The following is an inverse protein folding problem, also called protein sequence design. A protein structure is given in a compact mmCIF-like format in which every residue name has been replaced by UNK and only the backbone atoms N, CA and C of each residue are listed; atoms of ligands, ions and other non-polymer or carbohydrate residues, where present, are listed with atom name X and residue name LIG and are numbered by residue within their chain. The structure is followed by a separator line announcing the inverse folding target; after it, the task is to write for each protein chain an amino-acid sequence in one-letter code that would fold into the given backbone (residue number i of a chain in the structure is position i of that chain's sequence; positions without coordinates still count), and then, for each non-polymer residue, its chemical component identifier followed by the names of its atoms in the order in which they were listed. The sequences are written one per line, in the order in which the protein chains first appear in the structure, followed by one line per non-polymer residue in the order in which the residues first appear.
data_IF_033198967482
#
_entry.id   IF_033198967482
#
_cell.length_a   1.000
_cell.length_b   1.000
_cell.length_c   1.000
_cell.angle_alpha   90.00
_cell.angle_beta   90.00
_cell.angle_gamma   90.00
#
_symmetry.space_group_name_H-M   'P 1'
#
loop_
_entity.id
_entity.type
_entity.pdbx_description
1 polymer ?
#
# COMPACT_ATOMS: atom_id res chain seq x y z
N UNK A 1 37.70 6.38 -17.22
CA UNK A 1 36.07 6.46 -17.23
C UNK A 1 35.25 5.83 -17.76
N UNK A 2 35.98 4.25 -17.72
CA UNK A 2 35.08 2.67 -17.05
C UNK A 2 35.43 1.96 -15.86
N UNK A 3 35.86 2.34 -15.10
CA UNK A 3 36.53 1.86 -13.68
C UNK A 3 35.17 3.10 -12.22
N UNK A 4 34.88 4.19 -12.98
CA UNK A 4 33.68 4.80 -11.81
C UNK A 4 32.52 4.35 -11.93
N UNK A 5 32.17 4.02 -13.51
CA UNK A 5 31.21 3.02 -13.66
C UNK A 5 30.22 2.09 -13.55
N UNK A 6 31.40 1.13 -12.88
CA UNK A 6 30.97 -0.40 -12.73
C UNK A 6 30.66 -0.83 -11.65
N UNK A 7 31.87 -0.40 -10.52
CA UNK A 7 31.81 -0.32 -9.14
C UNK A 7 30.74 0.36 -8.04
N UNK A 8 30.22 1.83 -8.34
CA UNK A 8 29.75 2.58 -7.35
C UNK A 8 27.84 2.23 -7.76
N UNK A 9 27.58 2.04 -8.98
CA UNK A 9 26.41 2.24 -8.92
C UNK A 9 25.80 0.90 -8.28
N UNK A 10 26.00 -0.11 -8.07
CA UNK A 10 25.34 -1.34 -7.53
C UNK A 10 25.11 -1.02 -6.17
N UNK A 11 25.40 0.11 -5.44
CA UNK A 11 24.94 0.36 -3.80
C UNK A 11 24.02 1.35 -3.72
N UNK A 12 23.06 1.77 -4.28
CA UNK A 12 22.12 2.38 -3.99
C UNK A 12 20.84 1.79 -4.16
N UNK A 13 20.42 1.02 -3.27
CA UNK A 13 18.89 0.35 -3.09
C UNK A 13 17.73 1.13 -3.42
N UNK A 14 18.02 2.21 -2.35
CA UNK A 14 17.33 3.37 -2.25
C UNK A 14 17.04 4.29 -3.56
N UNK A 15 17.95 4.54 -4.57
CA UNK A 15 17.29 4.89 -5.64
C UNK A 15 16.32 4.48 -6.52
N UNK A 16 16.91 2.70 -6.52
CA UNK A 16 16.39 2.04 -7.22
C UNK A 16 14.69 1.70 -6.88
N UNK A 17 14.33 1.88 -5.40
CA UNK A 17 13.54 2.04 -4.85
C UNK A 17 12.65 3.25 -5.22
N UNK A 18 13.44 4.33 -5.00
CA UNK A 18 13.01 5.45 -5.00
C UNK A 18 12.40 5.47 -6.93
N UNK A 19 12.80 5.24 -7.83
CA UNK A 19 12.58 5.12 -8.90
C UNK A 19 11.17 4.46 -9.69
N UNK A 20 11.06 3.30 -8.86
CA UNK A 20 10.19 2.00 -9.03
C UNK A 20 8.36 2.80 -8.40
N UNK A 21 8.89 3.93 -7.08
CA UNK A 21 7.78 4.30 -6.70
C UNK A 21 7.44 5.66 -7.41
N UNK A 22 8.35 6.56 -8.23
CA UNK A 22 8.44 7.77 -8.94
C UNK A 22 7.46 7.15 -10.17
N UNK A 23 7.83 5.96 -10.39
CA UNK A 23 7.39 5.32 -11.77
C UNK A 23 5.35 5.29 -11.12
N UNK A 24 5.73 4.90 -10.37
CA UNK A 24 3.69 4.88 -9.86
C UNK A 24 3.52 6.01 -9.57
N UNK A 25 3.59 7.16 -9.24
CA UNK A 25 3.15 8.58 -8.93
C UNK A 25 2.88 9.15 -10.11
N UNK A 26 4.17 9.10 -11.00
CA UNK A 26 3.83 9.58 -12.52
C UNK A 26 2.70 9.12 -13.04
N UNK A 27 2.58 7.43 -12.93
CA UNK A 27 1.22 6.91 -13.49
C UNK A 27 -0.06 7.45 -12.81
N UNK A 28 0.18 7.86 -11.49
CA UNK A 28 -1.25 8.31 -11.13
C UNK A 28 -1.26 9.46 -11.28
N UNK A 29 -0.73 10.69 -11.50
CA UNK A 29 -0.77 11.60 -12.27
C UNK A 29 -1.29 11.96 -13.46
N UNK A 30 -0.59 10.66 -14.79
CA UNK A 30 -0.84 10.52 -15.72
C UNK A 30 -2.81 10.69 -15.39
N UNK A 31 -3.10 9.50 -14.84
CA UNK A 31 -4.68 9.11 -14.37
C UNK A 31 -5.23 10.45 -14.28
N UNK A 32 -4.90 10.99 -13.23
CA UNK A 32 -5.45 12.21 -12.61
C UNK A 32 -5.55 13.03 -14.36
N UNK A 33 -4.65 13.67 -14.62
CA UNK A 33 -4.65 14.36 -16.16
C UNK A 33 -5.74 14.02 -17.20
N UNK A 34 -5.89 12.07 -17.65
CA UNK A 34 -6.63 12.30 -18.19
C UNK A 34 -8.11 12.13 -17.80
N UNK A 35 -8.39 12.38 -16.54
CA UNK A 35 -9.81 12.40 -15.92
C UNK A 35 -10.62 13.94 -15.53
N UNK A 36 -9.38 14.89 -15.43
CA UNK A 36 -9.26 15.95 -15.02
C UNK A 36 -10.06 16.26 -13.85
N UNK A 37 -9.61 15.53 -13.14
CA UNK A 37 -9.90 15.71 -11.42
C UNK A 37 -9.12 16.21 -10.37
N UNK A 38 -9.48 16.66 -9.61
CA UNK A 38 -8.61 17.03 -8.45
C UNK A 38 -7.59 16.24 -7.53
N UNK A 39 -6.84 16.14 -7.71
CA UNK A 39 -5.82 14.69 -6.34
C UNK A 39 -5.47 15.57 -5.42
N UNK A 40 -6.42 15.19 -4.13
CA UNK A 40 -5.99 15.30 -2.70
C UNK A 40 -4.13 14.99 -2.50
N UNK A 41 -3.30 15.96 -1.73
CA UNK A 41 -1.92 15.58 -1.62
C UNK A 41 -2.17 14.00 -0.74
N UNK A 42 -2.88 14.04 0.08
CA UNK A 42 -3.11 13.10 1.32
C UNK A 42 -3.24 11.55 0.64
N UNK A 43 -4.42 11.44 -0.60
CA UNK A 43 -4.07 10.57 -1.58
C UNK A 43 -3.28 9.84 -2.19
N UNK A 44 -2.08 10.91 -2.88
CA UNK A 44 -0.97 10.89 -3.19
C UNK A 44 0.26 10.59 -2.36
N UNK A 45 0.27 10.96 -1.36
CA UNK A 45 0.60 10.42 -0.16
C UNK A 45 0.68 8.66 0.34
N UNK A 46 -0.31 8.64 0.40
CA UNK A 46 -0.91 7.34 0.74
C UNK A 46 -0.17 6.23 -0.42
N UNK A 47 -0.85 6.64 -1.74
CA UNK A 47 0.00 5.71 -2.73
C UNK A 47 1.11 5.41 -2.84
N UNK A 48 2.25 6.77 -2.63
CA UNK A 48 3.37 6.66 -2.92
C UNK A 48 3.88 6.35 -1.49
N UNK A 49 3.56 5.82 -0.41
CA UNK A 49 3.62 5.19 0.42
C UNK A 49 3.69 3.67 0.17
N UNK A 50 2.64 3.17 -0.30
CA UNK A 50 2.06 2.31 -0.84
C UNK A 50 3.14 1.17 -2.03
N UNK A 51 3.34 2.39 -2.61
CA UNK A 51 4.29 2.22 -3.93
C UNK A 51 5.59 1.35 -3.17
N UNK A 52 6.46 2.11 -2.70
CA UNK A 52 7.37 2.01 -1.67
C UNK A 52 7.70 0.93 -0.87
N UNK A 53 6.36 0.58 -0.29
CA UNK A 53 6.54 -0.45 0.73
C UNK A 53 6.20 -1.73 -0.06
N UNK A 54 5.52 -1.34 -1.16
CA UNK A 54 5.65 -2.85 -2.37
C UNK A 54 6.66 -3.12 -2.96
N UNK A 55 7.55 -1.88 -3.06
CA UNK A 55 9.20 -1.83 -4.12
C UNK A 55 10.35 -2.75 -3.00
N UNK A 56 9.68 -2.26 -1.73
CA UNK A 56 10.92 -3.23 -0.59
C UNK A 56 10.43 -4.58 -0.66
N UNK A 57 8.73 -4.57 -0.62
CA UNK A 57 8.68 -5.93 -0.61
C UNK A 57 9.22 -6.49 -1.39
N UNK A 58 9.00 -6.50 -2.76
CA UNK A 58 9.71 -7.16 -4.30
C UNK A 58 11.13 -7.19 -3.81
N UNK A 59 12.05 -6.60 -3.61
CA UNK A 59 13.29 -7.03 -3.43
C UNK A 59 13.98 -7.61 -2.17
N UNK A 60 12.95 -7.48 -1.23
CA UNK A 60 13.05 -9.07 0.32
C UNK A 60 12.43 -9.94 -1.00
N UNK A 61 11.77 -10.48 -1.57
CA UNK A 61 11.49 -11.32 -2.04
C UNK A 61 12.35 -11.73 -2.78
N UNK A 62 12.94 -11.26 -3.64
CA UNK A 62 14.07 -11.56 -4.30
C UNK A 62 15.71 -12.40 -3.72
N UNK A 63 15.51 -11.50 -2.61
CA UNK A 63 16.41 -11.73 -1.60
C UNK A 63 16.17 -13.57 -1.06
N UNK A 64 15.28 -13.71 -0.79
CA UNK A 64 14.86 -14.56 -0.11
C UNK A 64 14.25 -15.83 -1.17
N UNK A 65 14.03 -15.90 -2.28
CA UNK A 65 14.07 -16.40 -3.44
C UNK A 65 15.87 -16.87 -3.95
N UNK A 66 16.94 -15.74 -3.98
CA UNK A 66 18.15 -16.23 -3.60
C UNK A 66 18.45 -17.22 -3.09
N UNK A 67 18.31 -17.00 -1.51
CA UNK A 67 18.62 -18.04 -0.69
C UNK A 67 18.21 -19.44 -0.40
N UNK A 68 16.80 -19.30 -0.91
CA UNK A 68 16.57 -20.73 -1.08
C UNK A 68 17.39 -21.72 -2.38
N UNK A 69 17.69 -20.69 -3.46
CA UNK A 69 18.57 -21.35 -4.71
C UNK A 69 19.58 -21.45 -4.59
N UNK A 70 20.44 -20.75 -3.10
CA UNK A 70 21.97 -20.96 -2.99
C UNK A 70 22.28 -22.11 -2.12
N UNK A 71 21.75 -23.17 -2.25
CA UNK A 71 22.68 -24.56 -2.10
C UNK A 71 24.05 -24.87 -2.75
N UNK A 72 24.39 -23.96 -3.78
CA UNK A 72 25.36 -24.49 -4.70
C UNK A 72 26.15 -23.13 -5.51
N UNK A 73 26.28 -22.28 -4.96
CA UNK A 73 27.26 -21.50 -5.44
C UNK A 73 27.58 -20.01 -5.03
N UNK A 74 28.68 -20.09 -4.40
CA UNK A 74 29.06 -18.48 -4.20
C UNK A 74 28.91 -17.59 -3.34
N UNK A 75 29.23 -17.84 -1.71
CA UNK A 75 29.49 -16.86 -0.68
C UNK A 75 29.23 -14.88 -1.02
N UNK A 76 29.13 -14.21 -2.07
CA UNK A 76 29.66 -13.14 -2.41
C UNK A 76 28.44 -12.05 -2.53
N UNK A 77 27.62 -12.70 -2.49
CA UNK A 77 26.20 -11.25 -2.53
C UNK A 77 25.68 -11.23 -0.98
N UNK A 78 26.58 -11.06 -0.08
CA UNK A 78 26.19 -11.25 1.25
C UNK A 78 26.14 -9.42 1.85
N UNK A 79 25.92 -8.47 1.14
CA UNK A 79 25.79 -7.26 1.21
C UNK A 79 24.48 -6.59 1.60
N UNK A 80 23.67 -7.19 2.43
CA UNK A 80 22.39 -6.89 2.67
C UNK A 80 21.74 -6.98 3.76
N UNK A 81 21.90 -5.93 4.81
CA UNK A 81 21.31 -6.03 6.14
C UNK A 81 19.67 -6.53 6.11
N UNK A 82 19.34 -7.66 6.65
CA UNK A 82 17.92 -7.57 6.53
C UNK A 82 17.41 -6.90 7.56
N UNK A 83 18.03 -6.31 8.35
CA UNK A 83 17.57 -5.27 9.60
C UNK A 83 17.14 -4.03 8.91
N UNK A 84 17.88 -3.74 7.64
CA UNK A 84 17.49 -2.16 6.81
C UNK A 84 16.72 -3.06 6.25
N UNK A 85 16.21 -3.61 5.55
CA UNK A 85 14.58 -3.90 4.61
C UNK A 85 13.58 -3.96 5.48
N UNK A 86 13.84 -4.25 6.91
CA UNK A 86 12.74 -4.74 8.02
C UNK A 86 12.55 -3.50 8.15
N UNK A 87 13.45 -2.90 8.43
CA UNK A 87 13.11 -1.23 8.72
C UNK A 87 12.14 -0.22 7.90
N UNK A 88 12.78 -0.42 6.82
CA UNK A 88 12.31 0.38 5.40
C UNK A 88 10.98 -0.62 5.31
N UNK A 89 10.62 -1.68 5.53
CA UNK A 89 9.35 -1.95 5.43
C UNK A 89 8.41 -1.52 6.31
N UNK A 90 8.73 -1.63 7.45
CA UNK A 90 8.00 -1.36 8.64
C UNK A 90 7.58 0.14 8.92
N UNK A 91 9.02 0.98 8.05
CA UNK A 91 8.81 2.32 8.03
C UNK A 91 7.83 3.01 7.27
N UNK A 92 7.67 2.18 5.75
CA UNK A 92 6.08 2.59 4.98
C UNK A 92 5.69 2.04 5.36
N UNK A 93 5.22 0.87 5.82
CA UNK A 93 3.81 0.27 6.46
C UNK A 93 3.09 1.30 7.41
N UNK A 94 4.43 1.83 8.18
CA UNK A 94 3.12 2.94 8.99
C UNK A 94 2.98 3.82 8.72
N UNK A 95 3.81 4.68 7.60
CA UNK A 95 3.41 5.67 6.50
C UNK A 95 2.06 5.42 5.83
N UNK A 96 2.36 4.09 5.09
CA UNK A 96 0.91 3.70 4.26
C UNK A 96 -0.46 3.97 5.47
N UNK A 97 -0.70 3.21 6.22
CA UNK A 97 -1.80 3.46 6.87
C UNK A 97 -2.29 4.60 7.49
N UNK A 98 -0.96 5.45 8.36
CA UNK A 98 -1.45 6.73 8.90
C UNK A 98 -1.43 7.55 7.85
N UNK A 99 -0.90 7.88 6.47
CA UNK A 99 -1.49 8.75 5.47
C UNK A 99 -3.22 8.30 5.07
N UNK A 100 -3.12 6.96 4.92
CA UNK A 100 -4.62 6.79 4.38
C UNK A 100 -5.53 7.37 5.31
N UNK A 101 -4.94 6.91 6.30
CA UNK A 101 -6.43 7.48 7.88
C UNK A 101 -6.39 9.18 7.65
N UNK A 102 -4.95 10.09 7.33
CA UNK A 102 -5.44 11.41 6.97
C UNK A 102 -6.25 11.74 5.88
N UNK A 103 -6.44 10.96 4.69
CA UNK A 103 -6.75 10.85 3.20
C UNK A 103 -8.75 10.91 3.92
N UNK A 104 -8.87 9.65 4.32
CA UNK A 104 -9.60 9.37 5.08
C UNK A 104 -10.79 10.30 6.14
N UNK A 105 -9.50 10.95 6.55
CA UNK A 105 -10.20 12.15 8.06
C UNK A 105 -10.07 13.58 6.97
N UNK A 106 -9.29 13.46 6.06
CA UNK A 106 -9.30 14.96 5.76
C UNK A 106 -10.50 14.68 4.66
N UNK A 107 -10.99 14.14 3.46
CA UNK A 107 -12.37 13.99 2.59
C UNK A 107 -13.47 14.72 3.38
N UNK A 108 -13.79 15.44 2.90
CA UNK A 108 -15.23 16.20 2.85
C UNK A 108 -16.34 15.02 3.19
N UNK A 109 -17.10 15.78 3.74
CA UNK A 109 -18.45 14.71 4.42
C UNK A 109 -19.01 14.43 3.46
N UNK A 110 -18.96 13.46 2.57
CA UNK A 110 -20.11 12.77 1.69
C UNK A 110 -21.62 12.52 2.25
N UNK A 111 -22.39 13.85 2.00
CA UNK A 111 -23.97 14.09 2.00
C UNK A 111 -24.44 12.74 1.81
N UNK A 112 -25.06 11.53 2.29
CA UNK A 112 -25.26 10.75 2.50
C UNK A 112 -27.10 10.88 2.32
N UNK A 113 -27.24 10.44 0.65
CA UNK A 113 -28.94 10.40 0.19
C UNK A 113 -29.74 10.38 1.22
N UNK A 114 -30.48 10.77 1.49
CA UNK A 114 -32.09 10.61 1.87
C UNK A 114 -32.57 9.52 1.91
N UNK A 115 -32.14 8.24 1.31
CA UNK A 115 -32.72 7.19 1.13
C UNK A 115 -32.47 6.13 2.10
N UNK A 116 -31.15 6.30 2.36
CA UNK A 116 -31.04 5.17 3.72
C UNK A 116 -31.37 5.99 4.89
N UNK A 117 -31.77 7.37 5.26
CA UNK A 117 -32.28 7.44 6.56
C UNK A 117 -33.78 6.93 6.20
N UNK A 118 -34.16 6.86 5.03
CA UNK A 118 -35.74 6.06 4.61
C UNK A 118 -35.64 4.58 5.07
N UNK A 119 -34.41 4.07 5.14
CA UNK A 119 -35.02 2.61 4.82
C UNK A 119 -34.59 1.98 6.32
N UNK A 120 -33.59 2.70 7.48
CA UNK A 120 -33.11 2.53 8.87
C UNK A 120 -34.37 2.84 9.90
N UNK A 121 -34.97 3.80 9.27
CA UNK A 121 -36.38 3.89 9.91
C UNK A 121 -35.75 4.81 11.06
N UNK A 122 -35.56 6.15 10.47
CA UNK A 122 -35.69 7.20 11.66
C UNK A 122 -34.37 7.33 13.07
N UNK A 123 -33.78 6.09 12.72
CA UNK A 123 -32.47 6.14 13.60
C UNK A 123 -31.58 7.46 13.16
N UNK A 124 -31.63 8.27 13.47
CA UNK A 124 -30.63 9.47 13.70
C UNK A 124 -28.99 9.32 13.76
N UNK A 125 -28.89 8.64 13.53
CA UNK A 125 -27.53 7.93 13.92
C UNK A 125 -26.48 9.48 13.30
N UNK A 126 -26.48 9.82 14.42
CA UNK A 126 -24.80 10.83 14.84
C UNK A 126 -23.70 10.70 13.28
N UNK A 127 -24.01 9.93 12.57
CA UNK A 127 -23.09 9.45 11.62
C UNK A 127 -23.10 10.43 10.03
N UNK A 128 -24.43 11.07 10.19
CA UNK A 128 -24.34 11.78 9.06
C UNK A 128 -23.54 13.43 8.70
N UNK A 129 -23.00 13.33 10.01
CA UNK A 129 -21.90 14.33 9.67
C UNK A 129 -20.59 13.25 9.82
N UNK A 130 -20.65 11.61 10.22
CA UNK A 130 -19.31 10.93 10.20
C UNK A 130 -18.47 10.45 8.71
N UNK A 131 -17.12 10.79 8.72
CA UNK A 131 -16.61 10.58 7.48
C UNK A 131 -16.83 9.30 7.18
N UNK A 132 -17.30 8.80 6.63
CA UNK A 132 -18.14 7.41 6.38
C UNK A 132 -16.22 6.82 5.33
N UNK A 133 -15.81 7.48 5.35
CA UNK A 133 -14.11 6.83 5.19
C UNK A 133 -13.39 6.20 6.22
N UNK A 134 -13.41 6.81 7.38
CA UNK A 134 -12.55 6.83 8.69
C UNK A 134 -13.14 5.35 8.65
N UNK A 135 -14.31 4.71 8.76
CA UNK A 135 -14.81 3.00 8.42
C UNK A 135 -13.84 2.23 8.13
N UNK A 136 -13.10 2.71 6.90
CA UNK A 136 -12.29 1.50 6.06
C UNK A 136 -11.01 1.25 6.66
N UNK A 137 -10.94 2.20 7.64
CA UNK A 137 -9.48 2.88 8.16
C UNK A 137 -9.21 1.32 8.86
N UNK A 138 -9.90 0.79 9.86
CA UNK A 138 -9.33 -0.66 10.41
C UNK A 138 -9.55 -1.95 10.03
N UNK A 139 -10.04 -1.50 8.19
CA UNK A 139 -9.74 -2.59 7.55
C UNK A 139 -8.52 -2.50 6.73
N UNK A 140 -8.31 -1.70 6.58
CA UNK A 140 -7.02 -0.92 5.85
C UNK A 140 -6.01 -1.41 6.73
N UNK A 141 -5.68 -0.89 7.92
CA UNK A 141 -5.28 -1.45 9.49
C UNK A 141 -4.56 -2.66 9.35
N UNK A 142 -5.42 -3.89 9.38
CA UNK A 142 -6.06 -5.10 9.00
C UNK A 142 -5.25 -5.89 7.88
N UNK A 143 -5.41 -5.25 6.93
CA UNK A 143 -4.35 -5.32 5.66
C UNK A 143 -2.69 -5.56 6.00
N UNK A 144 -2.84 -4.00 6.11
CA UNK A 144 -1.27 -3.62 6.37
C UNK A 144 -0.73 -5.00 8.09
N UNK A 145 -1.51 -5.18 9.01
CA UNK A 145 -0.60 -5.82 9.66
C UNK A 145 -0.49 -7.16 9.42
N UNK A 146 -1.86 -7.91 8.57
CA UNK A 146 -1.64 -9.15 7.72
C UNK A 146 -0.42 -9.39 6.51
N UNK A 147 -0.56 -8.21 5.91
CA UNK A 147 0.69 -8.67 5.12
C UNK A 147 1.87 -8.44 5.73
N UNK A 148 2.43 -7.75 6.59
CA UNK A 148 3.41 -7.90 7.55
C UNK A 148 3.60 -9.24 8.35
N UNK A 149 2.69 -9.82 8.77
CA UNK A 149 2.50 -10.99 9.74
C UNK A 149 3.24 -12.24 8.30
N UNK A 150 2.72 -12.24 7.50
CA UNK A 150 3.29 -12.99 6.44
C UNK A 150 4.44 -12.83 5.85
N UNK A 151 4.61 -11.57 5.49
CA UNK A 151 6.42 -11.09 5.48
C UNK A 151 7.51 -11.59 6.35
N UNK A 152 6.72 -11.58 8.11
CA UNK A 152 8.08 -11.60 8.84
C UNK A 152 7.67 -13.40 8.96
N UNK A 153 6.84 -14.01 9.66
CA UNK A 153 6.33 -15.18 9.76
C UNK A 153 6.84 -16.23 8.57
N UNK A 154 6.29 -16.12 7.20
CA UNK A 154 5.77 -17.22 6.30
C UNK A 154 7.58 -17.25 5.47
N UNK A 155 8.46 -16.51 5.50
CA UNK A 155 9.32 -16.50 5.50
C UNK A 155 9.71 -16.91 3.82
N UNK A 156 8.35 -16.91 3.07
CA UNK A 156 7.86 -17.38 1.53
C UNK A 156 8.28 -16.14 0.47
N UNK A 157 9.72 -16.43 0.19
CA UNK A 157 9.73 -15.83 -1.11
C UNK A 157 8.69 -15.15 -2.39
N UNK A 158 7.85 -15.58 -2.02
CA UNK A 158 7.09 -14.81 -3.32
C UNK A 158 6.57 -13.52 -3.53
N UNK A 159 6.47 -13.25 -4.31
CA UNK A 159 6.01 -11.94 -5.13
C UNK A 159 5.53 -11.01 -4.39
N UNK A 160 4.92 -9.75 -3.69
CA UNK A 160 4.62 -9.32 -2.95
C UNK A 160 2.69 -9.26 -3.80
N UNK A 161 2.82 -9.59 -5.30
CA UNK A 161 1.63 -9.63 -5.45
C UNK A 161 0.38 -10.89 -5.60
N UNK A 162 1.19 -11.86 -5.54
CA UNK A 162 1.34 -13.36 -5.17
C UNK A 162 0.43 -14.17 -3.94
N UNK A 163 1.37 -12.79 -2.93
CA UNK A 163 0.99 -13.16 -1.22
C UNK A 163 -0.29 -12.41 -1.07
N UNK A 164 -0.85 -11.46 -1.73
CA UNK A 164 -2.18 -10.58 -1.63
C UNK A 164 -3.36 -11.48 -2.68
N UNK A 165 -2.67 -12.29 -3.90
CA UNK A 165 -3.70 -13.35 -4.59
C UNK A 165 -3.71 -14.49 -3.33
N UNK A 166 -2.53 -15.19 -2.85
CA UNK A 166 -2.56 -16.52 -2.18
C UNK A 166 -3.52 -16.65 -1.06
N UNK A 167 -3.24 -15.00 -0.04
CA UNK A 167 -3.89 -15.30 0.94
C UNK A 167 -4.89 -15.20 1.35
N UNK A 168 -5.98 -15.85 1.91
CA UNK A 168 -7.31 -15.72 1.86
C UNK A 168 -8.28 -14.50 2.67
N UNK A 169 -7.41 -14.58 3.97
CA UNK A 169 -7.80 -12.99 4.87
C UNK A 169 -7.27 -11.73 4.00
N UNK A 170 -6.60 -11.80 3.72
CA UNK A 170 -5.51 -10.66 2.97
C UNK A 170 -6.68 -10.27 1.85
N UNK A 171 -6.82 -10.95 0.75
CA UNK A 171 -7.60 -10.92 -0.38
C UNK A 171 -9.31 -10.44 0.07
N UNK A 172 -9.85 -10.92 0.89
CA UNK A 172 -11.01 -11.03 1.82
C UNK A 172 -11.11 -9.20 2.53
N UNK A 173 -10.13 -8.95 3.11
CA UNK A 173 -9.70 -7.64 3.21
C UNK A 173 -9.93 -6.58 2.17
N UNK A 174 -9.06 -6.84 1.02
CA UNK A 174 -8.84 -5.87 0.16
C UNK A 174 -10.27 -5.93 -0.65
N UNK A 175 -11.01 -6.82 -0.51
CA UNK A 175 -12.23 -7.04 -1.44
C UNK A 175 -13.44 -6.24 -0.61
N UNK A 176 -13.69 -6.33 0.71
CA UNK A 176 -14.15 -6.06 1.73
C UNK A 176 -14.20 -4.14 1.51
N UNK A 177 -12.71 -3.71 1.77
CA UNK A 177 -12.68 -2.42 1.32
C UNK A 177 -12.77 -1.75 0.01
N UNK A 178 -12.45 -2.36 -0.52
CA UNK A 178 -13.30 -2.23 -2.14
C UNK A 178 -14.57 -1.90 -2.58
N UNK A 179 -15.10 -2.65 -2.27
CA UNK A 179 -16.77 -2.93 -1.99
C UNK A 179 -17.39 -1.54 -1.22
N UNK A 180 -16.79 -1.70 0.32
CA UNK A 180 -17.08 -0.62 1.17
C UNK A 180 -16.50 1.28 0.55
N UNK A 181 -15.21 1.08 0.03
CA UNK A 181 -15.08 2.40 -0.90
C UNK A 181 -16.37 2.18 -2.00
N UNK A 182 -16.39 1.77 -2.97
CA UNK A 182 -16.96 1.66 -4.12
C UNK A 182 -18.66 2.34 -3.13
N UNK A 183 -18.93 1.42 -2.46
CA UNK A 183 -20.42 1.36 -1.81
C UNK A 183 -20.85 3.11 -1.32
N UNK A 184 -19.88 3.56 -0.83
CA UNK A 184 -19.75 4.58 0.12
C UNK A 184 -20.07 5.91 -0.75
N UNK A 185 -18.77 5.52 -2.27
CA UNK A 185 -19.28 6.67 -3.08
C UNK A 185 -20.26 6.52 -3.99
N UNK A 186 -21.05 5.45 -4.68
CA UNK A 186 -21.72 5.30 -5.52
C UNK A 186 -23.37 5.12 -4.84
N UNK A 187 -23.29 5.23 -3.65
CA UNK A 187 -25.00 5.09 -2.58
C UNK A 187 -25.16 6.60 -1.96
N UNK A 188 -23.81 6.94 -1.25
CA UNK A 188 -23.55 8.34 -0.30
C UNK A 188 -23.05 9.78 -1.86
N UNK A 189 -22.40 9.64 -2.59
CA UNK A 189 -21.90 10.23 -3.65
C UNK A 189 -22.81 11.14 -4.40
N UNK A 190 -23.81 11.07 -4.46
CA UNK A 190 -24.61 11.62 -5.81
C UNK A 190 -25.82 12.68 -4.88
#
# INVERSE_FOLDING_TARGET
MQIFYSAYLKQIILIDILVIAAGFVLRVYAGVWAIDAHLNVWFLLSITSFALFLAVGKRRSERTLLTSQAAHHRETLLHYPENLLDSLTSMFANSAWLTYAFFAFLQPPIHARKVISNLLGGFELPLTEAKYLMATVPIVLFAVMRYLYIIYEKKEGESPERIILTDTPLLAAVIIWAVLVLGIIYFLGT
#
